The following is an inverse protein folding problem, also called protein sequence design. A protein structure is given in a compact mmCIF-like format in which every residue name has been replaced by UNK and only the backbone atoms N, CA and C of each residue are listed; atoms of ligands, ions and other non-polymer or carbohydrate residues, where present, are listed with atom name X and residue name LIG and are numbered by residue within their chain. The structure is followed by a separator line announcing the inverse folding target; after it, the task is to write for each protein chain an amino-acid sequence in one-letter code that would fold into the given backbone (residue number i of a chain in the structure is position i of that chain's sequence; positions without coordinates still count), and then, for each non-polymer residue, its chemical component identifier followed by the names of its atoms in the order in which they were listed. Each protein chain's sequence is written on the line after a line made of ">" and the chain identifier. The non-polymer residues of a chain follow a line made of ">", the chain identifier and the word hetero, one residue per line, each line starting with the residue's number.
data_IF_558216303667
#
_entry.id   IF_558216303667
#
_cell.length_a   1.000
_cell.length_b   1.000
_cell.length_c   1.000
_cell.angle_alpha   90.00
_cell.angle_beta   90.00
_cell.angle_gamma   90.00
#
_symmetry.space_group_name_H-M   'P 1'
#
loop_
_entity.id
_entity.type
_entity.pdbx_description
1 polymer ?
#
# COMPACT_ATOMS: atom_id res chain seq x y z
N UNK A 1 -1.81 3.70 22.51
CA UNK A 1 -0.77 4.91 21.95
C UNK A 1 -1.04 6.21 20.97
N UNK A 2 -0.25 6.46 21.22
CA UNK A 2 -0.01 8.16 19.92
C UNK A 2 0.53 7.62 18.97
N UNK A 3 -0.05 7.98 17.64
CA UNK A 3 0.50 7.10 16.17
C UNK A 3 0.84 8.39 15.30
N UNK A 4 1.25 8.72 15.02
CA UNK A 4 1.55 9.70 13.56
C UNK A 4 1.52 8.72 12.39
N UNK A 5 0.60 8.77 11.64
CA UNK A 5 0.15 8.13 9.95
C UNK A 5 1.26 9.24 9.15
N UNK A 6 2.25 9.17 8.71
CA UNK A 6 2.26 9.30 7.29
C UNK A 6 2.51 9.11 6.04
N UNK A 7 1.78 10.15 5.30
CA UNK A 7 0.79 9.44 3.94
C UNK A 7 -0.74 9.02 4.35
N UNK A 8 -0.86 9.89 5.45
CA UNK A 8 -2.04 9.22 5.85
C UNK A 8 -3.43 9.72 5.69
N UNK A 9 -3.34 10.87 4.25
CA UNK A 9 -4.42 11.18 3.41
C UNK A 9 -4.45 10.23 2.25
N UNK A 10 -3.61 9.59 2.04
CA UNK A 10 -3.90 8.63 0.88
C UNK A 10 -4.69 7.58 1.26
N UNK A 11 -4.35 6.65 0.22
CA UNK A 11 -5.51 5.19 0.46
C UNK A 11 -5.34 3.98 1.64
N UNK A 12 -4.52 3.50 1.92
CA UNK A 12 -3.84 3.00 3.08
C UNK A 12 -3.98 3.43 4.11
N UNK A 13 -2.76 4.85 4.66
CA UNK A 13 -2.92 5.66 5.11
C UNK A 13 -4.15 5.74 5.92
N UNK A 14 -4.98 6.33 5.18
CA UNK A 14 -6.69 7.02 5.63
C UNK A 14 -7.55 5.88 6.20
N UNK A 15 -7.40 4.60 5.89
CA UNK A 15 -7.58 3.06 6.35
C UNK A 15 -6.85 2.66 7.63
N UNK A 16 -6.13 2.66 7.22
CA UNK A 16 -5.29 2.53 9.18
C UNK A 16 -5.49 3.75 9.72
N UNK A 17 -5.44 5.28 9.88
CA UNK A 17 -5.77 5.99 10.47
C UNK A 17 -7.47 5.94 11.05
N UNK A 18 -8.45 5.60 10.21
CA UNK A 18 -9.84 5.14 10.64
C UNK A 18 -10.01 3.99 11.90
N UNK A 19 -9.13 2.94 11.23
CA UNK A 19 -8.70 1.73 12.52
C UNK A 19 -8.10 1.71 14.02
N UNK A 20 -7.31 2.55 13.66
CA UNK A 20 -6.38 3.58 14.87
C UNK A 20 -7.52 4.39 15.65
N UNK A 21 -7.77 4.58 14.96
CA UNK A 21 -9.00 5.72 16.20
C UNK A 21 -10.22 5.07 16.60
N UNK A 22 -11.03 3.66 16.03
CA UNK A 22 -11.69 3.07 16.45
C UNK A 22 -11.13 2.28 17.51
N UNK A 23 -9.74 1.64 17.40
CA UNK A 23 -9.44 0.85 18.93
C UNK A 23 -8.71 1.92 19.51
N UNK A 24 -9.29 3.57 19.85
CA UNK A 24 -9.10 3.86 20.94
C UNK A 24 -7.74 4.78 20.89
N UNK A 25 -6.66 4.65 19.52
CA UNK A 25 -5.53 5.54 19.62
C UNK A 25 -5.44 6.90 19.44
N UNK A 26 -4.68 7.37 19.50
CA UNK A 26 -4.29 8.86 19.22
C UNK A 26 -3.88 8.83 17.49
N UNK A 27 -4.16 9.32 17.00
CA UNK A 27 -3.69 9.73 15.55
C UNK A 27 -3.74 11.30 14.74
N UNK A 28 -2.09 11.42 15.14
CA UNK A 28 -2.11 12.37 13.74
C UNK A 28 -1.46 12.11 12.48
N UNK A 29 -2.23 12.88 11.35
CA UNK A 29 -1.94 12.52 9.81
C UNK A 29 -1.10 13.25 9.35
N UNK A 30 0.27 13.22 8.45
CA UNK A 30 0.86 14.08 8.22
C UNK A 30 1.11 13.51 6.74
N UNK A 31 0.41 14.74 6.12
CA UNK A 31 0.57 14.60 4.46
C UNK A 31 0.49 16.57 3.86
N UNK A 32 1.04 15.66 2.70
CA UNK A 32 1.48 16.92 1.94
C UNK A 32 0.17 17.23 0.78
N UNK A 33 -0.50 16.77 0.80
CA UNK A 33 -1.95 16.44 -0.03
C UNK A 33 -1.27 16.18 -1.73
N UNK A 34 -0.12 15.60 -1.94
CA UNK A 34 -0.23 16.07 -3.18
C UNK A 34 -0.54 14.81 -4.54
N UNK A 35 -0.92 13.37 -3.36
CA UNK A 35 -1.49 12.23 -3.65
C UNK A 35 -2.45 11.87 -3.09
N UNK A 36 -2.55 11.84 -1.94
CA UNK A 36 -3.88 12.15 -1.06
C UNK A 36 -4.67 13.40 -1.08
N UNK A 37 -5.90 12.88 -0.24
CA UNK A 37 -7.25 13.66 -0.03
C UNK A 37 -7.28 14.02 1.37
N UNK A 38 -7.56 15.60 0.90
CA UNK A 38 -8.00 16.26 2.88
C UNK A 38 -8.93 15.55 3.14
N UNK A 39 -9.98 15.17 2.43
CA UNK A 39 -11.18 14.36 2.85
C UNK A 39 -10.95 12.82 3.05
N UNK A 40 -10.10 12.55 2.57
CA UNK A 40 -9.60 10.91 3.32
C UNK A 40 -9.24 11.06 5.06
N UNK A 41 -8.59 12.47 5.44
CA UNK A 41 -8.20 12.21 6.98
C UNK A 41 -9.89 12.54 7.20
N UNK A 42 -9.47 11.53 8.31
CA UNK A 42 -10.40 11.23 9.28
C UNK A 42 -11.13 12.77 10.39
N UNK A 43 -11.85 13.03 10.60
CA UNK A 43 -12.19 14.19 11.66
C UNK A 43 -11.82 14.10 12.86
N UNK A 44 -11.51 12.88 13.41
CA UNK A 44 -11.02 13.03 14.85
C UNK A 44 -9.53 12.65 14.76
N UNK A 45 -8.81 12.77 13.76
CA UNK A 45 -7.14 12.34 13.61
C UNK A 45 -7.04 14.05 13.58
N UNK A 46 -5.50 14.25 14.69
CA UNK A 46 -5.03 15.78 13.97
C UNK A 46 -4.42 16.03 12.98
N UNK A 47 -4.67 16.76 11.86
CA UNK A 47 -4.12 17.15 10.65
C UNK A 47 -2.97 17.93 10.78
N UNK A 48 -1.94 17.26 10.15
CA UNK A 48 -0.73 18.36 10.14
C UNK A 48 0.00 18.53 9.09
N UNK A 49 -0.72 19.46 8.17
CA UNK A 49 0.00 19.56 6.57
C UNK A 49 1.57 20.11 6.87
N UNK A 50 2.33 19.16 5.76
CA UNK A 50 3.60 18.72 5.81
C UNK A 50 4.32 18.20 4.55
N UNK A 51 5.75 18.44 4.41
CA UNK A 51 6.30 17.83 2.99
C UNK A 51 7.39 17.26 4.02
N UNK A 52 7.70 15.93 3.41
CA UNK A 52 9.01 15.16 4.30
C UNK A 52 10.27 15.50 3.67
N UNK A 53 10.17 16.66 2.35
CA UNK A 53 11.06 17.66 1.82
C UNK A 53 11.71 18.53 3.01
N UNK A 54 10.77 19.31 3.58
CA UNK A 54 11.27 20.36 4.80
C UNK A 54 11.22 19.27 6.50
N UNK A 55 12.47 19.53 6.48
CA UNK A 55 13.12 18.67 7.23
C UNK A 55 12.77 19.47 8.77
N UNK A 56 12.81 20.45 8.71
CA UNK A 56 12.07 21.32 9.99
C UNK A 56 10.94 20.88 10.30
N UNK A 57 10.17 21.08 9.08
CA UNK A 57 8.20 20.73 9.22
C UNK A 57 8.26 19.20 10.00
N UNK A 58 9.12 18.43 9.39
CA UNK A 58 8.96 17.28 10.24
C UNK A 58 9.43 16.84 11.72
N UNK A 59 10.33 17.46 11.87
CA UNK A 59 11.29 17.63 13.21
C UNK A 59 10.72 18.12 14.15
N UNK A 60 9.68 18.92 13.82
CA UNK A 60 9.17 20.28 14.68
C UNK A 60 7.88 19.54 15.11
N UNK A 61 6.90 18.71 13.85
CA UNK A 61 5.66 18.12 14.23
C UNK A 61 6.19 16.76 14.77
N UNK A 62 7.41 15.84 14.64
CA UNK A 62 7.39 15.09 15.88
C UNK A 62 7.75 15.59 17.72
N UNK A 63 8.47 16.62 17.55
CA UNK A 63 8.83 17.50 18.58
C UNK A 63 7.31 17.67 19.46
N UNK A 64 6.23 18.33 18.46
CA UNK A 64 5.57 18.79 19.01
C UNK A 64 3.92 17.72 18.87
N UNK A 65 3.91 16.60 18.32
CA UNK A 65 3.06 15.88 18.55
C UNK A 65 3.38 14.90 19.31
N UNK A 66 4.62 14.49 19.47
CA UNK A 66 5.36 13.58 20.31
C UNK A 66 4.55 12.10 20.57
N UNK A 67 5.05 11.45 19.19
CA UNK A 67 4.14 10.05 18.49
C UNK A 67 5.02 8.93 19.78
N UNK A 68 3.90 7.78 19.85
CA UNK A 68 4.74 6.86 20.44
C UNK A 68 5.54 5.57 19.29
N UNK A 69 4.78 5.75 18.22
CA UNK A 69 5.02 5.12 17.03
C UNK A 69 4.65 5.88 16.04
N UNK A 70 5.09 5.73 14.33
CA UNK A 70 5.05 6.03 13.41
C UNK A 70 4.89 5.15 12.37
N UNK A 71 3.58 5.21 11.60
CA UNK A 71 3.30 4.67 10.39
C UNK A 71 4.00 5.67 9.13
N UNK A 72 4.53 4.59 8.30
CA UNK A 72 5.25 5.58 6.90
C UNK A 72 4.53 4.75 5.67
N UNK A 73 3.39 5.56 5.15
CA UNK A 73 3.10 5.37 4.01
C UNK A 73 3.25 6.21 2.44
N UNK A 74 3.66 7.54 3.11
CA UNK A 74 4.00 8.55 2.07
C UNK A 74 5.23 7.99 1.54
N UNK A 75 4.96 7.83 0.06
CA UNK A 75 5.68 7.48 -1.24
C UNK A 75 5.54 7.42 -2.62
N UNK A 76 5.84 8.04 -3.51
CA UNK A 76 5.81 7.67 -5.17
C UNK A 76 5.33 6.16 -5.70
N UNK A 77 4.08 5.30 -5.82
CA UNK A 77 4.20 4.19 -5.82
C UNK A 77 4.23 3.76 -7.44
N UNK A 78 3.91 4.31 -8.46
CA UNK A 78 3.27 4.20 -9.91
C UNK A 78 4.78 3.56 -10.30
N UNK A 79 4.84 1.97 -10.63
CA UNK A 79 5.91 1.21 -11.39
C UNK A 79 6.18 1.89 -12.63
N UNK A 80 5.14 1.84 -13.14
CA UNK A 80 5.15 2.59 -14.80
C UNK A 80 6.10 4.15 -14.70
N UNK A 81 5.51 4.98 -13.98
CA UNK A 81 6.19 6.67 -13.87
C UNK A 81 7.44 6.33 -13.32
N UNK A 82 7.82 5.65 -11.87
CA UNK A 82 9.37 4.75 -11.81
C UNK A 82 10.64 4.65 -13.11
N UNK A 83 9.64 4.08 -14.22
CA UNK A 83 10.71 3.60 -15.31
C UNK A 83 11.22 5.07 -16.17
N UNK A 84 9.79 5.73 -16.16
CA UNK A 84 10.30 7.10 -16.69
C UNK A 84 11.11 7.84 -15.78
N UNK A 85 10.26 8.22 -14.88
CA UNK A 85 11.15 9.29 -13.83
C UNK A 85 11.81 8.76 -12.77
N UNK A 86 13.19 8.06 -12.57
CA UNK A 86 13.58 7.22 -11.74
C UNK A 86 14.22 8.37 -10.24
N UNK A 87 14.14 9.43 -10.79
CA UNK A 87 15.28 10.28 -9.91
C UNK A 87 13.95 10.71 -9.10
N UNK A 88 12.61 11.20 -9.36
CA UNK A 88 11.26 11.29 -8.67
C UNK A 88 11.30 10.38 -7.40
N UNK A 89 11.67 8.95 -7.83
CA UNK A 89 11.13 7.73 -7.02
C UNK A 89 12.41 7.90 -5.80
N UNK A 90 13.89 8.20 -6.81
CA UNK A 90 15.21 8.05 -5.26
C UNK A 90 14.90 8.75 -4.44
N UNK A 91 14.43 10.39 -4.72
CA UNK A 91 14.46 11.57 -4.24
C UNK A 91 13.54 11.16 -2.98
N UNK A 92 11.97 11.08 -3.30
CA UNK A 92 10.92 11.07 -2.52
C UNK A 92 11.31 9.98 -1.88
N UNK A 93 11.54 9.03 -1.90
CA UNK A 93 10.98 7.31 -1.27
C UNK A 93 12.42 7.41 -0.38
N UNK A 94 13.64 7.34 -0.74
CA UNK A 94 14.73 7.62 -0.07
C UNK A 94 14.94 8.92 0.52
N UNK A 95 15.37 9.83 -0.40
CA UNK A 95 15.91 11.11 -0.06
C UNK A 95 15.13 11.95 1.22
N UNK A 96 13.35 11.96 1.12
CA UNK A 96 12.55 12.31 1.77
C UNK A 96 12.42 11.53 3.16
N UNK A 97 12.40 10.35 3.39
CA UNK A 97 12.31 8.78 3.82
C UNK A 97 13.45 9.20 5.28
N UNK A 98 15.13 9.12 4.86
CA UNK A 98 15.90 9.99 5.25
C UNK A 98 15.88 11.19 6.33
N UNK A 99 15.29 12.15 5.69
CA UNK A 99 14.12 13.27 6.81
C UNK A 99 13.52 12.87 8.04
N UNK A 100 12.78 12.01 7.39
CA UNK A 100 11.85 11.44 8.94
C UNK A 100 12.94 10.34 9.53
N UNK A 101 13.81 9.73 8.94
CA UNK A 101 14.57 8.89 10.32
C UNK A 101 15.03 10.01 11.30
N UNK A 102 16.02 11.23 10.76
CA UNK A 102 16.91 11.73 11.10
C UNK A 102 16.25 12.40 12.56
N UNK A 103 14.70 13.30 11.62
CA UNK A 103 13.94 13.71 12.47
C UNK A 103 13.45 12.76 13.81
N UNK A 104 13.21 11.31 13.47
CA UNK A 104 12.89 10.38 14.70
C UNK A 104 14.15 10.14 15.75
N UNK A 105 15.50 10.15 14.81
CA UNK A 105 16.15 9.92 16.03
C UNK A 105 16.77 11.10 16.92
N UNK A 106 16.79 12.49 16.22
CA UNK A 106 16.32 13.85 16.72
C UNK A 106 15.57 14.07 17.96
N UNK A 107 14.03 13.77 17.75
CA UNK A 107 13.56 13.56 19.10
C UNK A 107 12.92 11.99 19.80
N UNK A 108 14.35 11.78 19.90
CA UNK A 108 13.78 9.93 20.36
C UNK A 108 12.33 9.12 20.27
N UNK A 109 12.20 9.38 18.60
CA UNK A 109 11.18 8.39 18.26
C UNK A 109 11.67 7.03 17.71
N UNK A 110 11.58 5.68 18.33
CA UNK A 110 12.49 4.65 18.04
C UNK A 110 11.61 3.36 17.36
N UNK A 111 10.14 3.67 16.96
CA UNK A 111 9.16 2.62 16.49
C UNK A 111 8.95 2.91 15.25
N UNK A 112 8.88 2.23 13.94
CA UNK A 112 8.47 2.72 12.84
C UNK A 112 7.47 1.71 12.15
N UNK A 113 6.59 1.41 11.38
CA UNK A 113 6.10 0.68 10.75
C UNK A 113 6.25 1.57 9.30
N UNK A 114 6.77 0.57 8.10
CA UNK A 114 7.07 0.56 7.37
C UNK A 114 5.93 0.06 6.16
N UNK A 115 5.69 0.61 5.12
CA UNK A 115 4.81 0.22 3.87
C UNK A 115 6.19 -0.32 2.59
N UNK A 116 6.50 -1.47 2.98
CA UNK A 116 6.82 -1.71 1.78
C UNK A 116 6.34 -2.65 0.91
N UNK A 117 6.90 -3.32 0.02
CA UNK A 117 5.94 -3.47 -1.39
C UNK A 117 6.91 -5.12 -1.78
N UNK A 118 5.73 -5.94 -2.71
CA UNK A 118 5.81 -7.18 -3.57
C UNK A 118 7.12 -6.87 -4.31
N UNK A 119 7.03 -5.50 -5.38
CA UNK A 119 8.04 -5.16 -6.14
C UNK A 119 9.45 -5.42 -6.07
N UNK A 120 9.54 -5.32 -4.76
CA UNK A 120 11.36 -5.77 -4.28
C UNK A 120 12.06 -7.08 -4.93
N UNK A 121 10.20 -8.20 -5.28
CA UNK A 121 11.05 -9.16 -5.69
C UNK A 121 11.51 -9.35 -7.07
N UNK A 122 10.24 -9.05 -8.22
CA UNK A 122 10.75 -8.50 -9.58
C UNK A 122 9.80 -10.34 -9.93
N UNK A 123 10.61 -10.75 -11.18
CA UNK A 123 9.97 -11.96 -11.01
C UNK A 123 10.64 -12.74 -10.21
N UNK A 124 9.74 -13.91 -9.62
CA UNK A 124 10.35 -14.79 -8.35
C UNK A 124 10.71 -16.68 -9.31
N UNK A 125 11.58 -16.92 -8.92
CA UNK A 125 11.81 -17.93 -9.28
C UNK A 125 11.15 -19.12 -8.21
N UNK A 126 9.98 -18.69 -7.03
CA UNK A 126 8.62 -19.68 -6.92
C UNK A 126 7.98 -18.61 -6.38
N UNK A 127 6.23 -19.36 -6.49
CA UNK A 127 5.76 -18.89 -6.08
C UNK A 127 4.71 -19.88 -5.16
N UNK A 128 4.17 -19.61 -3.87
CA UNK A 128 4.02 -18.36 -3.09
C UNK A 128 5.39 -17.80 -3.00
N UNK A 129 5.71 -16.21 -2.46
CA UNK A 129 7.01 -15.63 -2.33
C UNK A 129 6.77 -15.37 -0.82
N UNK A 130 7.49 -16.50 -0.42
CA UNK A 130 7.99 -16.18 1.24
C UNK A 130 9.55 -15.05 1.05
N UNK A 131 9.60 -14.68 2.50
CA UNK A 131 10.61 -13.46 2.68
C UNK A 131 12.22 -14.39 2.78
N UNK A 132 12.12 -15.50 2.88
CA UNK A 132 13.37 -15.71 2.49
C UNK A 132 13.93 -16.32 0.64
N UNK A 133 13.00 -15.63 0.04
CA UNK A 133 12.77 -15.44 -1.43
C UNK A 133 14.30 -14.17 -1.41
N UNK A 134 15.52 -14.29 -2.36
CA UNK A 134 16.34 -12.88 -1.96
C UNK A 134 15.29 -11.87 -3.14
N UNK A 135 15.36 -10.33 -2.66
CA UNK A 135 14.70 -9.52 -3.53
C UNK A 135 15.56 -9.08 -4.68
N UNK A 136 14.86 -8.76 -5.87
CA UNK A 136 15.72 -8.81 -6.98
C UNK A 136 14.70 -8.02 -8.06
N UNK A 137 14.26 -6.52 -7.69
CA UNK A 137 13.60 -5.42 -8.29
C UNK A 137 13.91 -5.06 -9.28
N UNK A 138 13.36 -4.85 -10.14
CA UNK A 138 13.50 -4.63 -11.99
C UNK A 138 13.16 -3.18 -12.47
N UNK A 139 12.38 -2.41 -11.19
CA UNK A 139 12.01 -1.35 -11.36
C UNK A 139 12.68 -0.23 -10.11
N UNK A 140 12.66 0.83 -10.50
CA UNK A 140 12.96 2.04 -9.67
C UNK A 140 12.39 2.03 -8.48
N UNK A 141 10.66 2.21 -8.25
CA UNK A 141 10.20 1.86 -7.16
C UNK A 141 10.53 0.81 -6.22
N UNK A 142 10.75 -0.80 -6.70
CA UNK A 142 10.67 -1.71 -5.98
C UNK A 142 12.53 -1.31 -5.18
N UNK A 143 13.36 -0.87 -6.22
CA UNK A 143 14.61 -0.59 -6.04
C UNK A 143 14.34 0.45 -4.90
N UNK A 144 13.86 1.24 -4.83
CA UNK A 144 14.02 2.46 -3.86
C UNK A 144 13.15 1.86 -2.24
N UNK A 145 12.04 1.01 -2.20
CA UNK A 145 12.06 0.65 -1.13
C UNK A 145 12.86 -0.51 -0.66
N UNK A 146 13.82 -1.12 -0.91
CA UNK A 146 14.66 -2.39 -1.04
C UNK A 146 16.02 -1.30 -0.51
N UNK A 147 16.16 -0.61 -1.00
CA UNK A 147 17.00 0.68 -0.60
C UNK A 147 16.84 1.11 1.14
N UNK A 148 15.39 1.74 0.96
CA UNK A 148 14.94 2.13 2.60
C UNK A 148 15.03 0.75 3.37
N UNK A 149 14.50 -0.39 3.01
CA UNK A 149 14.90 -1.54 3.88
C UNK A 149 15.78 -1.65 4.59
N UNK A 150 17.30 -1.69 3.80
CA UNK A 150 18.22 -1.74 4.20
C UNK A 150 18.85 -0.62 4.89
N UNK A 151 18.72 0.38 4.65
CA UNK A 151 18.46 2.06 5.35
C UNK A 151 17.96 1.63 6.73
N UNK A 152 16.95 1.26 7.30
CA UNK A 152 16.51 1.04 8.46
C UNK A 152 16.96 -0.26 8.94
N UNK A 153 18.02 -1.28 8.56
CA UNK A 153 18.62 -2.00 8.97
C UNK A 153 19.44 -1.68 10.37
N UNK A 154 20.50 -0.21 9.17
CA UNK A 154 21.53 0.43 9.56
C UNK A 154 21.00 1.76 10.74
N UNK A 155 20.04 1.95 10.55
CA UNK A 155 19.28 3.26 11.93
C UNK A 155 18.55 1.63 12.54
N UNK A 156 18.48 0.49 12.84
CA UNK A 156 18.24 -0.36 13.94
C UNK A 156 19.50 -0.53 14.74
N UNK A 157 20.66 -1.27 13.78
CA UNK A 157 21.88 -1.46 14.25
C UNK A 157 22.65 -0.08 15.32
N UNK A 158 22.71 1.10 14.50
CA UNK A 158 23.56 2.34 14.90
C UNK A 158 22.75 2.82 16.12
N UNK A 159 21.18 3.40 15.64
CA UNK A 159 20.35 3.82 16.74
C UNK A 159 19.41 3.43 17.46
N UNK A 160 19.25 2.31 17.29
CA UNK A 160 18.38 1.29 17.80
C UNK A 160 17.20 1.23 17.83
N UNK A 161 16.88 2.18 16.16
CA UNK A 161 15.26 2.10 15.46
C UNK A 161 14.63 0.95 15.90
N UNK A 162 13.33 0.18 16.12
CA UNK A 162 12.79 -0.80 15.69
C UNK A 162 11.92 -0.85 14.71
N UNK A 163 11.84 -1.42 13.82
CA UNK A 163 10.81 -1.29 12.79
C UNK A 163 10.30 -3.00 12.23
N UNK A 164 9.10 -2.95 11.75
CA UNK A 164 8.54 -3.63 10.98
C UNK A 164 8.10 -3.32 9.50
N UNK A 165 8.79 -3.64 8.56
CA UNK A 165 8.63 -3.63 7.09
C UNK A 165 7.24 -4.77 6.68
N UNK A 166 6.35 -4.05 6.05
CA UNK A 166 5.09 -4.69 5.27
C UNK A 166 5.04 -5.14 4.27
N UNK A 167 5.58 -6.17 3.46
CA UNK A 167 5.87 -6.18 1.91
C UNK A 167 4.28 -6.85 1.42
N UNK A 168 3.59 -6.28 0.84
CA UNK A 168 2.36 -6.28 0.48
C UNK A 168 1.65 -6.56 -0.94
N UNK A 169 1.54 -7.32 -1.51
CA UNK A 169 0.92 -7.11 -2.84
C UNK A 169 -0.63 -6.18 -3.46
N UNK A 170 -1.48 -6.64 -3.65
CA UNK A 170 -2.37 -5.75 -4.36
C UNK A 170 -3.63 -5.36 -3.21
N UNK A 171 -3.21 -4.14 -2.46
CA UNK A 171 -3.75 -3.56 -1.76
C UNK A 171 -5.94 -3.60 -2.10
N UNK A 172 -6.96 -3.75 -1.90
CA UNK A 172 -8.13 -3.26 -2.66
C UNK A 172 -8.92 -3.85 -1.55
N UNK A 173 -10.10 -3.00 -2.40
CA UNK A 173 -11.65 -2.94 -1.46
C UNK A 173 -11.62 -1.51 -0.76
N UNK A 174 -12.65 -1.35 0.28
CA UNK A 174 -12.67 -0.30 0.81
C UNK A 174 -12.92 -0.27 2.62
N UNK A 175 -12.80 0.88 3.45
CA UNK A 175 -13.72 0.71 4.54
C UNK A 175 -15.48 1.28 4.57
N UNK A 176 -15.63 1.28 5.48
CA UNK A 176 -17.14 1.81 5.58
C UNK A 176 -16.79 3.73 4.71
N UNK A 177 -16.01 4.52 5.42
CA UNK A 177 -15.46 5.66 4.96
C UNK A 177 -14.43 5.99 4.14
N UNK A 178 -13.97 4.94 4.00
CA UNK A 178 -12.16 5.43 2.98
C UNK A 178 -12.29 4.11 2.34
N UNK A 179 -11.63 4.44 0.87
CA UNK A 179 -11.35 3.59 -0.04
C UNK A 179 -10.05 4.12 -1.01
N UNK A 180 -10.26 3.25 -2.22
CA UNK A 180 -9.23 3.87 -3.16
C UNK A 180 -9.72 4.77 -4.11
N UNK A 181 -9.04 5.91 -3.83
CA UNK A 181 -8.78 7.19 -5.44
C UNK A 181 -7.38 7.76 -5.86
N UNK A 182 -6.60 7.44 -6.50
CA UNK A 182 -5.74 7.88 -6.96
C UNK A 182 -5.74 8.78 -7.89
N UNK A 183 -4.85 10.07 -7.71
CA UNK A 183 -5.15 11.55 -9.10
C UNK A 183 -4.66 10.77 -10.41
N UNK A 184 -3.96 9.42 -10.73
CA UNK A 184 -3.73 9.14 -12.02
C UNK A 184 -3.83 7.65 -11.19
N UNK A 185 -5.13 7.35 -11.43
CA UNK A 185 -5.86 5.70 -11.36
C UNK A 185 -5.04 4.55 -12.63
N UNK A 186 -4.36 3.51 -11.86
CA UNK A 186 -3.93 2.41 -12.73
C UNK A 186 -3.89 0.91 -12.46
N UNK A 187 -4.41 1.07 -11.27
CA UNK A 187 -5.03 0.16 -10.69
C UNK A 187 -5.97 -0.79 -11.03
N UNK A 188 -5.73 -1.95 -11.34
CA UNK A 188 -7.32 -2.96 -12.21
C UNK A 188 -8.80 -3.03 -11.55
N UNK A 189 -8.34 -2.95 -10.64
CA UNK A 189 -10.65 -3.01 -9.58
C UNK A 189 -10.77 -1.62 -9.94
N UNK A 190 -10.37 -0.22 -9.24
CA UNK A 190 -10.88 0.97 -9.29
C UNK A 190 -11.11 0.93 -11.04
N UNK A 191 -10.22 0.66 -12.04
CA UNK A 191 -10.19 0.77 -13.21
C UNK A 191 -11.77 -0.02 -14.11
N UNK A 192 -11.82 -1.21 -13.45
CA UNK A 192 -12.99 -1.90 -14.06
C UNK A 192 -14.16 -1.21 -13.46
N UNK A 193 -13.93 -1.40 -11.86
CA UNK A 193 -15.51 -0.45 -11.23
C UNK A 193 -15.78 1.21 -12.22
N UNK A 194 -14.87 2.02 -12.38
CA UNK A 194 -15.24 2.69 -12.95
C UNK A 194 -15.70 2.51 -14.84
N UNK A 195 -15.41 1.34 -14.85
CA UNK A 195 -15.94 1.31 -16.40
C UNK A 195 -17.65 0.99 -16.18
N UNK A 196 -17.75 0.01 -15.11
CA UNK A 196 -19.33 -0.42 -14.42
C UNK A 196 -20.13 1.11 -14.02
N UNK A 197 -19.42 2.07 -13.07
CA UNK A 197 -20.24 2.99 -13.43
C UNK A 197 -20.34 3.88 -14.89
N UNK A 198 -19.74 3.27 -15.89
CA UNK A 198 -19.89 4.13 -16.71
C UNK A 198 -19.14 5.75 -17.26
N UNK A 199 -17.72 5.49 -16.26
CA UNK A 199 -16.96 6.63 -16.33
C UNK A 199 -16.16 6.46 -17.52
N UNK A 200 -15.39 5.24 -17.96
CA UNK A 200 -14.80 4.72 -18.41
C UNK A 200 -15.33 3.90 -19.57
N UNK A 201 -15.03 3.88 -21.11
CA UNK A 201 -15.66 3.04 -21.90
C UNK A 201 -15.22 1.71 -21.96
N UNK A 202 -14.09 1.31 -21.29
CA UNK A 202 -13.62 -0.04 -21.67
C UNK A 202 -12.26 -0.06 -20.38
N UNK A 203 -11.86 -1.41 -20.44
CA UNK A 203 -10.46 -1.44 -19.33
C UNK A 203 -9.66 -2.07 -20.36
N UNK A 204 -8.76 -2.10 -20.05
CA UNK A 204 -7.44 -2.48 -21.13
C UNK A 204 -6.99 -4.00 -20.09
N UNK A 205 -6.67 -4.94 -20.72
CA UNK A 205 -5.83 -6.12 -20.54
C UNK A 205 -4.45 -6.14 -20.81
N UNK A 206 -3.48 -6.29 -20.14
CA UNK A 206 -1.75 -5.74 -20.84
C UNK A 206 -1.52 -7.21 -20.70
N UNK A 207 -1.11 -7.73 -22.08
CA UNK A 207 -0.57 -9.39 -22.18
C UNK A 207 -1.72 -10.23 -22.16
N UNK A 208 -2.23 -11.21 -22.99
CA UNK A 208 -2.59 -12.39 -22.87
C UNK A 208 -2.65 -13.83 -23.25
N UNK A 209 -1.03 -13.70 -22.91
CA UNK A 209 -0.43 -14.61 -23.50
C UNK A 209 1.01 -15.04 -23.08
N UNK A 210 0.81 -14.55 -21.00
CA UNK A 210 1.45 -15.39 -20.21
C UNK A 210 1.00 -16.97 -20.45
N UNK A 211 2.36 -17.54 -19.25
CA UNK A 211 1.90 -19.10 -18.77
C UNK A 211 1.49 -18.76 -17.75
N UNK A 212 0.09 -18.84 -17.64
CA UNK A 212 -1.14 -18.49 -16.82
C UNK A 212 -2.15 -19.45 -17.49
N UNK A 213 -2.74 -20.04 -16.83
CA UNK A 213 -4.35 -21.22 -17.28
C UNK A 213 -5.30 -20.14 -18.52
N UNK A 214 -5.24 -18.84 -18.23
CA UNK A 214 -5.93 -17.77 -19.15
C UNK A 214 -5.16 -16.68 -19.65
N UNK A 215 -4.15 -16.53 -19.85
CA UNK A 215 -2.86 -16.08 -20.61
C UNK A 215 -2.80 -14.58 -19.66
N UNK A 216 -3.54 -14.49 -18.79
CA UNK A 216 -3.24 -13.03 -18.08
C UNK A 216 -2.88 -13.21 -16.70
N UNK A 217 -2.01 -12.30 -16.04
CA UNK A 217 -1.14 -12.21 -15.17
C UNK A 217 -2.00 -12.37 -13.51
N UNK A 218 -1.47 -13.07 -12.92
CA UNK A 218 -2.45 -13.55 -11.58
C UNK A 218 -1.22 -13.01 -10.83
N UNK A 219 -2.08 -12.17 -9.63
CA UNK A 219 -2.24 -11.03 -8.36
C UNK A 219 -2.65 -11.60 -7.52
N UNK A 220 -2.25 -11.28 -6.63
CA UNK A 220 -2.82 -11.94 -5.09
C UNK A 220 -3.34 -10.26 -3.97
N UNK A 221 -4.52 -10.36 -4.21
CA UNK A 221 -5.23 -9.23 -3.91
C UNK A 221 -5.67 -9.46 -2.18
N UNK A 222 -5.18 -8.22 -1.27
CA UNK A 222 -5.33 -8.29 0.26
C UNK A 222 -6.64 -7.63 0.47
N UNK A 223 -7.87 -7.61 1.22
CA UNK A 223 -8.25 -6.29 1.29
C UNK A 223 -7.86 -5.43 2.41
N UNK A 224 -8.40 -4.41 2.18
CA UNK A 224 -7.47 -2.91 2.85
C UNK A 224 -7.73 -2.88 4.47
N UNK A 225 -8.66 -3.62 4.79
CA UNK A 225 -9.02 -3.95 5.84
C UNK A 225 -7.97 -4.59 6.98
N UNK A 226 -7.51 -5.59 6.17
CA UNK A 226 -7.03 -6.97 6.27
C UNK A 226 -5.48 -6.34 6.39
N UNK A 227 -5.15 -5.56 5.96
CA UNK A 227 -3.92 -5.00 5.45
C UNK A 227 -3.77 -3.77 6.83
N UNK A 228 -4.48 -2.99 6.92
CA UNK A 228 -4.46 -2.24 8.31
C UNK A 228 -4.29 -2.95 9.50
N UNK A 229 -5.04 -3.87 9.46
CA UNK A 229 -4.89 -4.37 10.75
C UNK A 229 -3.41 -5.56 11.14
N UNK A 230 -2.89 -5.44 10.28
CA UNK A 230 -1.13 -6.33 9.92
C UNK A 230 -0.30 -4.98 10.24
N UNK A 231 -0.90 -4.14 9.86
CA UNK A 231 -0.27 -2.31 10.40
C UNK A 231 -0.01 -2.51 11.71
N UNK A 232 -1.30 -2.49 12.53
CA UNK A 232 -1.78 -1.89 13.90
C UNK A 232 -0.97 -2.95 14.82
N UNK A 233 -0.86 -4.61 14.14
CA UNK A 233 -0.15 -5.19 14.74
C UNK A 233 1.40 -5.24 14.86
N UNK A 234 1.86 -4.99 14.11
CA UNK A 234 3.24 -4.51 13.69
C UNK A 234 3.71 -3.46 14.60
N UNK A 235 2.74 -3.15 14.98
CA UNK A 235 3.00 -1.38 16.39
C UNK A 235 3.31 -2.39 17.77
N UNK A 236 2.94 -3.51 17.53
CA UNK A 236 3.48 -4.57 19.09
C UNK A 236 4.46 -5.49 18.87
N UNK A 237 4.81 -5.81 17.56
CA UNK A 237 5.65 -6.46 17.16
C UNK A 237 7.47 -6.40 18.19
N UNK A 238 7.38 -7.18 19.06
CA UNK A 238 8.71 -7.31 19.79
C UNK A 238 10.01 -7.24 19.08
N UNK A 239 10.50 -6.68 18.23
CA UNK A 239 11.66 -6.92 17.37
C UNK A 239 11.25 -6.33 16.08
N UNK A 240 12.53 -5.79 15.44
CA UNK A 240 12.59 -5.25 13.59
C UNK A 240 12.29 -6.64 13.15
N UNK A 241 11.73 -6.68 12.12
CA UNK A 241 10.91 -7.61 11.40
C UNK A 241 10.61 -7.30 9.95
N UNK A 242 10.65 -8.67 8.92
CA UNK A 242 10.12 -8.16 7.53
C UNK A 242 9.04 -8.92 7.24
N UNK A 243 7.53 -8.44 6.80
CA UNK A 243 6.80 -9.58 6.47
C UNK A 243 5.97 -9.20 5.10
N UNK A 244 6.03 -10.51 4.74
CA UNK A 244 5.01 -10.59 3.00
C UNK A 244 3.52 -10.38 3.66
N UNK A 245 2.36 -9.84 2.86
CA UNK A 245 1.33 -9.62 3.10
C UNK A 245 0.10 -10.21 1.84
N UNK A 246 -0.42 -11.03 1.49
CA UNK A 246 -1.17 -11.27 0.49
C UNK A 246 -2.33 -12.57 1.24
N UNK A 247 -3.20 -13.14 0.55
CA UNK A 247 -3.73 -14.01 0.98
C UNK A 247 -3.60 -15.86 0.96
N UNK A 248 -2.14 -15.53 -0.11
CA UNK A 248 -2.17 -16.79 -0.85
C UNK A 248 -2.87 -17.60 -1.86
N UNK A 249 -4.04 -16.82 -2.13
CA UNK A 249 -4.82 -17.09 -3.50
C UNK A 249 -4.64 -16.38 -4.63
N UNK A 250 -4.11 -16.45 -5.75
CA UNK A 250 -4.17 -15.81 -6.42
C UNK A 250 -5.44 -15.41 -7.59
N UNK A 251 -5.67 -14.23 -7.89
CA UNK A 251 -6.54 -14.02 -9.72
C UNK A 251 -6.08 -13.49 -10.16
N UNK A 252 -6.22 -14.09 -11.66
CA UNK A 252 -5.57 -13.74 -12.79
C UNK A 252 -6.53 -12.10 -12.80
N UNK A 253 -6.47 -11.22 -13.77
CA UNK A 253 -6.93 -10.14 -14.22
C UNK A 253 -8.27 -10.65 -15.09
N UNK A 254 -8.04 -11.85 -15.91
CA UNK A 254 -9.32 -11.60 -16.20
C UNK A 254 -10.89 -11.97 -14.98
N UNK A 255 -10.18 -13.14 -14.50
CA UNK A 255 -11.38 -13.61 -13.25
C UNK A 255 -11.14 -12.25 -12.06
N UNK A 256 -10.47 -11.33 -11.95
CA UNK A 256 -11.04 -10.37 -11.49
C UNK A 256 -12.13 -9.23 -11.92
N UNK A 257 -12.23 -9.11 -13.45
CA UNK A 257 -13.13 -8.39 -14.41
C UNK A 257 -14.12 -9.48 -14.31
N UNK A 258 -14.15 -10.43 -14.53
CA UNK A 258 -15.85 -11.31 -13.97
C UNK A 258 -16.52 -11.51 -12.59
N UNK A 259 -15.39 -11.41 -11.93
CA UNK A 259 -16.01 -11.03 -10.63
C UNK A 259 -16.78 -9.73 -10.35
N UNK A 260 -16.00 -8.49 -10.89
CA UNK A 260 -16.82 -7.31 -11.25
C UNK A 260 -17.91 -7.29 -11.36
N UNK A 261 -18.07 -8.04 -13.00
CA UNK A 261 -19.29 -8.33 -13.30
C UNK A 261 -20.43 -8.55 -13.17
N UNK A 262 -20.45 -9.83 -12.27
CA UNK A 262 -20.99 -10.64 -11.37
C UNK A 262 -21.46 -9.54 -10.06
N UNK A 263 -20.76 -8.85 -9.32
CA UNK A 263 -20.77 -8.02 -8.02
C UNK A 263 -21.64 -7.13 -8.31
N UNK A 264 -20.91 -6.15 -9.64
CA UNK A 264 -21.80 -4.72 -9.89
C UNK A 264 -23.09 -5.21 -10.95
N UNK A 265 -22.86 -6.19 -11.54
CA UNK A 265 -24.42 -6.86 -12.83
C UNK A 265 -24.29 -5.72 -13.97
N UNK A 266 -23.15 -4.96 -13.93
CA UNK A 266 -22.69 -4.48 -15.26
C UNK A 266 -21.97 -4.64 -15.60
N UNK A 267 -22.28 -4.30 -17.71
CA UNK A 267 -21.38 -5.06 -18.45
C UNK A 267 -19.85 -4.28 -18.37
N UNK A 268 -18.64 -4.79 -18.71
CA UNK A 268 -17.07 -4.30 -18.62
C UNK A 268 -16.76 -4.74 -19.80
N UNK A 269 -17.03 -3.27 -20.70
CA UNK A 269 -16.13 -3.78 -22.21
C UNK A 269 -14.47 -3.95 -21.71
N UNK A 270 -13.89 -4.61 -22.39
CA UNK A 270 -12.52 -4.99 -22.89
C UNK A 270 -11.69 -4.66 -23.76
N UNK A 271 -10.77 -4.23 -23.80
CA UNK A 271 -9.81 -3.71 -24.69
C UNK A 271 -8.20 -4.46 -24.45
N UNK A 272 -7.85 -5.67 -25.45
CA UNK A 272 -6.45 -5.84 -25.27
C UNK A 272 -5.30 -5.23 -25.53
N UNK A 273 -4.27 -5.40 -24.91
CA UNK A 273 -3.18 -4.71 -24.94
C UNK A 273 -1.64 -5.65 -24.97
N UNK A 274 -1.09 -5.64 -25.71
CA UNK A 274 0.79 -5.99 -25.42
C UNK A 274 1.22 -5.86 -23.94
N UNK A 275 1.77 -6.64 -23.43
CA UNK A 275 2.65 -6.98 -22.05
C UNK A 275 2.63 -5.42 -21.88
N UNK A 276 3.05 -5.16 -20.49
CA UNK A 276 3.63 -4.55 -19.77
C UNK A 276 4.75 -4.72 -19.79
N UNK A 277 6.06 -3.80 -20.27
CA UNK A 277 7.65 -4.04 -19.67
C UNK A 277 7.40 -4.40 -18.26
N UNK A 278 8.55 -5.42 -17.61
CA UNK A 278 8.42 -6.06 -16.47
C UNK A 278 7.45 -6.37 -15.73
N UNK A 279 6.47 -7.07 -16.28
CA UNK A 279 5.30 -7.11 -15.32
C UNK A 279 5.56 -8.76 -15.27
N UNK A 280 5.82 -9.23 -13.77
CA UNK A 280 5.28 -10.98 -13.88
C UNK A 280 4.83 -11.83 -14.29
N UNK A 281 4.51 -12.72 -14.43
CA UNK A 281 3.13 -13.68 -15.00
C UNK A 281 2.50 -14.37 -13.30
N UNK A 282 3.35 -14.19 -12.64
CA UNK A 282 2.70 -14.12 -11.18
C UNK A 282 3.39 -13.95 -9.95
N UNK A 283 2.41 -12.80 -9.07
CA UNK A 283 3.18 -12.37 -7.86
C UNK A 283 1.79 -12.94 -6.67
N UNK A 284 2.24 -13.94 -5.65
CA UNK A 284 1.31 -14.43 -4.80
C UNK A 284 2.29 -14.43 -3.70
N UNK A 285 1.38 -14.01 -2.63
CA UNK A 285 2.47 -14.03 -1.19
C UNK A 285 2.49 -15.26 -0.83
N UNK A 286 3.33 -15.77 0.26
CA UNK A 286 3.30 -16.43 1.17
C UNK A 286 3.21 -15.78 2.55
N UNK A 287 2.23 -15.84 3.59
CA UNK A 287 1.87 -14.65 5.03
C UNK A 287 2.19 -15.59 5.97
N UNK A 288 2.46 -17.22 5.95
CA UNK A 288 2.44 -18.17 7.07
C UNK A 288 3.15 -17.50 8.18
N UNK A 289 4.50 -16.31 7.95
CA UNK A 289 5.38 -15.59 8.89
C UNK A 289 4.49 -14.72 10.09
N UNK A 290 4.47 -14.19 9.13
CA UNK A 290 3.47 -12.88 10.31
C UNK A 290 1.91 -13.51 10.91
N UNK A 291 1.64 -14.63 9.91
CA UNK A 291 0.51 -15.29 10.91
C UNK A 291 0.64 -16.08 12.51
N UNK A 292 2.12 -16.71 12.32
CA UNK A 292 2.42 -17.21 13.10
C UNK A 292 3.47 -16.16 14.70
N UNK A 293 4.06 -15.42 13.81
CA UNK A 293 4.54 -14.34 14.87
C UNK A 293 3.98 -13.19 15.17
N UNK A 294 3.12 -12.13 14.63
CA UNK A 294 1.87 -11.62 15.32
C UNK A 294 0.69 -12.11 14.95
N UNK A 295 0.29 -13.36 14.74
CA UNK A 295 -1.27 -13.70 15.23
C UNK A 295 -2.11 -13.29 14.20
N UNK A 296 -1.22 -11.91 13.17
CA UNK A 296 -2.58 -11.81 12.05
C UNK A 296 -3.30 -13.00 10.90
N UNK A 297 -4.63 -12.66 10.86
CA UNK A 297 -5.31 -13.45 10.28
C UNK A 297 -6.63 -12.70 9.22
N UNK A 298 -6.13 -12.92 7.99
CA UNK A 298 -7.07 -12.12 6.85
C UNK A 298 -8.52 -12.66 6.84
N UNK A 299 -9.57 -11.43 7.38
CA UNK A 299 -10.80 -11.87 7.69
C UNK A 299 -11.81 -11.79 6.32
N UNK A 300 -11.10 -11.29 5.30
CA UNK A 300 -11.53 -10.68 3.40
C UNK A 300 -10.63 -12.05 2.77
N UNK A 301 -11.10 -13.42 2.79
CA UNK A 301 -10.12 -14.27 1.85
C UNK A 301 -10.74 -14.29 0.54
N UNK A 302 -11.89 -13.84 0.14
CA UNK A 302 -12.49 -13.99 -1.37
C UNK A 302 -12.72 -12.51 -2.12
N UNK A 303 -12.20 -12.78 -3.47
CA UNK A 303 -12.06 -11.71 -3.81
C UNK A 303 -13.45 -10.84 -4.00
N UNK A 304 -14.66 -11.70 -4.28
CA UNK A 304 -15.52 -11.15 -4.18
C UNK A 304 -15.86 -10.30 -3.11
N UNK A 305 -15.39 -10.49 -1.84
CA UNK A 305 -15.90 -9.43 -0.81
C UNK A 305 -14.79 -8.22 -0.86
N UNK A 306 -13.94 -8.53 -1.81
CA UNK A 306 -12.66 -7.30 -1.89
C UNK A 306 -13.75 -6.34 -2.89
N UNK A 307 -14.31 -6.91 -3.44
CA UNK A 307 -14.83 -6.18 -4.77
C UNK A 307 -16.22 -5.50 -4.09
N UNK A 308 -16.98 -5.96 -3.71
CA UNK A 308 -17.93 -5.83 -3.03
C UNK A 308 -18.14 -4.28 -2.36
N UNK A 309 -16.69 -4.46 -1.34
CA UNK A 309 -16.19 -2.75 -0.24
C UNK A 309 -16.43 -1.87 -1.22
N UNK A 310 -15.05 -2.51 -2.25
CA UNK A 310 -14.78 -1.37 -2.98
C UNK A 310 -15.56 -1.06 -3.90
N UNK A 311 -16.88 -1.85 -4.80
CA UNK A 311 -18.23 -1.16 -5.47
C UNK A 311 -18.96 -0.09 -4.41
N UNK A 312 -19.23 -0.39 -2.99
CA UNK A 312 -20.53 0.24 -2.47
C UNK A 312 -19.54 1.51 -2.19
N UNK A 313 -18.12 1.63 -2.29
CA UNK A 313 -17.68 2.87 -1.70
C UNK A 313 -17.41 3.60 -3.20
N UNK A 314 -17.35 3.39 -4.15
CA UNK A 314 -17.44 3.94 -5.43
C UNK A 314 -18.57 4.17 -5.76
N UNK A 315 -20.28 3.40 -5.81
CA UNK A 315 -21.23 3.77 -5.73
C UNK A 315 -21.36 4.67 -4.78
N UNK A 316 -20.90 4.99 -3.62
CA UNK A 316 -21.04 6.30 -2.63
C UNK A 316 -20.71 7.28 -3.12
N UNK A 317 -19.21 7.04 -3.55
CA UNK A 317 -18.26 8.23 -3.94
C UNK A 317 -17.86 7.94 -5.39
N UNK A 318 -18.46 8.08 -6.86
CA UNK A 318 -18.44 7.99 -7.86
C UNK A 318 -17.68 9.03 -8.94
N UNK A 319 -17.18 9.99 -8.07
CA UNK A 319 -16.35 10.73 -8.61
C UNK A 319 -15.27 11.41 -7.19
N UNK A 320 -14.51 10.46 -6.36
CA UNK A 320 -13.98 10.20 -5.28
C UNK A 320 -14.37 10.74 -4.33
N UNK A 321 -13.20 11.13 -3.43
CA UNK A 321 -13.46 12.39 -2.61
C UNK A 321 -13.85 13.84 -3.14
N UNK A 322 -13.46 14.39 -4.02
CA UNK A 322 -14.12 15.25 -4.86
C UNK A 322 -13.30 16.62 -4.33
N UNK A 323 -12.31 16.61 -4.08
CA UNK A 323 -11.22 17.80 -4.17
C UNK A 323 -9.91 17.49 -4.90
#
# INVERSE_FOLDING_TARGET
>A
MKVLVVGGAGYIGSVCSELLLNEGHRVGVFDNLTEGHRRAVDSRATFIEGDLADRDRIQSTLAAFQPEAIMHFAANALVGESMENPSKYFRNNIGNGLNLLDAMIATSRKQLVFSSTCAIFGPPERVPIDETLPPRPINPYGESKLAFEKILRWYGEIHGLRFVALRYFNAAGASENFGEEHRLETHLIPNVLKVALGLKPHVEIYGTDYDTPDGTCIRDYIHILDLARAHILALEAPKSEFYNLGTGGGSSVREVIDCCRRVTGHKVPVVEKPRRAGDPPRLIAASEKIQKELGWRPQFQSLEAIIESAWKWHQRFPNGYGD
#
